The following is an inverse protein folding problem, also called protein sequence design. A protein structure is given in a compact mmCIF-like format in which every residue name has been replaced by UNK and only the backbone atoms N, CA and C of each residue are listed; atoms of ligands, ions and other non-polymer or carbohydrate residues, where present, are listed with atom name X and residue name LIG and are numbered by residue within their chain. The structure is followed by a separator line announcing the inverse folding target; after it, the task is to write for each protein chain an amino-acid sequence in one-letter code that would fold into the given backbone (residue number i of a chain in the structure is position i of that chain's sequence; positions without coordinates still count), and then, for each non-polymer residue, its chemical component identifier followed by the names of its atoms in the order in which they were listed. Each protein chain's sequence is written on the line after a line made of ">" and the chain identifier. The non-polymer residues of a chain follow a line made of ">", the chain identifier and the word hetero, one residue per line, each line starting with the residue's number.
data_IF_001681292258
#
_entry.id   IF_001681292258
#
_cell.length_a   1.000
_cell.length_b   1.000
_cell.length_c   1.000
_cell.angle_alpha   90.00
_cell.angle_beta   90.00
_cell.angle_gamma   90.00
#
_symmetry.space_group_name_H-M   'P 1'
#
loop_
_entity.id
_entity.type
_entity.pdbx_description
1 polymer ?
#
# COMPACT_ATOMS: atom_id res chain seq x y z
N UNK A 1 -2.82 -4.07 7.14
CA UNK A 1 -2.25 -2.80 5.91
C UNK A 1 -2.76 -3.17 4.89
N UNK A 2 -1.79 -1.90 4.11
CA UNK A 2 -2.31 -1.68 2.22
C UNK A 2 -1.09 -2.66 1.76
N UNK A 3 -1.87 -3.14 0.47
CA UNK A 3 -0.70 -3.82 -0.25
C UNK A 3 0.37 -2.91 -0.46
N UNK A 4 1.50 -3.08 -0.77
CA UNK A 4 2.94 -2.53 -0.67
C UNK A 4 4.32 -3.50 -0.96
N UNK A 5 4.63 -2.71 -1.89
CA UNK A 5 6.12 -3.49 -2.62
C UNK A 5 7.01 -2.53 -2.85
N UNK A 6 8.31 -3.15 -3.28
CA UNK A 6 9.68 -2.29 -3.47
C UNK A 6 9.23 -1.76 -5.07
N UNK A 7 10.40 -0.72 -5.66
CA UNK A 7 9.76 -0.78 -6.86
C UNK A 7 11.77 -1.71 -7.56
N UNK A 8 11.23 -2.52 -8.43
CA UNK A 8 12.58 -2.54 -9.25
C UNK A 8 13.12 -2.28 -9.78
N UNK A 9 14.47 -2.11 -10.35
CA UNK A 9 15.53 -1.46 -10.99
C UNK A 9 15.27 -1.06 -12.46
N UNK A 10 14.65 0.24 -13.20
CA UNK A 10 14.45 0.12 -14.55
C UNK A 10 13.08 0.19 -14.05
N UNK A 11 12.56 0.12 -13.35
CA UNK A 11 10.95 0.11 -13.18
C UNK A 11 10.02 1.18 -12.86
N UNK A 12 9.14 1.40 -13.38
CA UNK A 12 8.56 2.86 -13.20
C UNK A 12 7.36 2.42 -11.35
N UNK A 13 7.02 3.29 -10.91
CA UNK A 13 6.02 3.01 -9.90
C UNK A 13 5.04 2.40 -10.22
N UNK A 14 4.35 2.76 -11.48
CA UNK A 14 3.27 2.40 -11.69
C UNK A 14 3.09 0.84 -12.33
N UNK A 15 4.35 0.55 -12.91
CA UNK A 15 4.82 -1.04 -13.15
C UNK A 15 4.99 -1.70 -11.44
N UNK A 16 5.36 -0.86 -10.90
CA UNK A 16 5.85 -1.70 -9.75
C UNK A 16 4.21 -1.74 -9.43
N UNK A 17 3.93 -1.10 -8.63
CA UNK A 17 2.26 -1.04 -8.31
C UNK A 17 1.14 -2.29 -8.83
N UNK A 18 1.04 -2.40 -10.30
CA UNK A 18 1.12 -3.68 -10.81
C UNK A 18 1.17 -4.77 -10.82
N UNK A 19 2.75 -4.73 -10.49
CA UNK A 19 3.00 -6.18 -10.38
C UNK A 19 2.88 -6.86 -8.96
N UNK A 20 3.50 -5.67 -8.37
CA UNK A 20 3.33 -5.63 -6.55
C UNK A 20 1.60 -6.54 -6.03
N UNK A 21 0.80 -5.45 -6.82
CA UNK A 21 -0.89 -5.99 -6.77
C UNK A 21 -0.95 -7.81 -7.02
N UNK A 22 -0.26 -8.05 -8.38
CA UNK A 22 -0.57 -9.23 -8.61
C UNK A 22 0.06 -10.28 -7.55
N UNK A 23 1.11 -9.78 -7.08
CA UNK A 23 1.77 -10.91 -6.24
C UNK A 23 1.21 -10.90 -4.89
N UNK A 24 0.66 -9.91 -4.81
CA UNK A 24 0.08 -9.93 -3.08
C UNK A 24 -1.29 -10.15 -2.89
N UNK A 25 -2.13 -9.88 -3.87
CA UNK A 25 -3.57 -10.40 -3.67
C UNK A 25 -4.06 -10.80 -5.12
N UNK A 26 -3.07 -11.25 -5.96
CA UNK A 26 -3.64 -12.09 -7.37
C UNK A 26 -4.03 -11.53 -8.38
N UNK A 27 -4.44 -10.61 -8.41
CA UNK A 27 -5.13 -9.91 -9.62
C UNK A 27 -4.61 -7.98 -9.51
N UNK A 28 -4.12 -7.50 -10.92
CA UNK A 28 -3.64 -6.38 -11.64
C UNK A 28 -5.07 -5.62 -11.97
N UNK A 29 -6.15 -6.40 -11.67
CA UNK A 29 -7.33 -5.72 -12.70
C UNK A 29 -7.73 -4.53 -11.33
N UNK A 30 -7.17 -3.58 -11.69
CA UNK A 30 -7.38 -1.71 -10.95
C UNK A 30 -7.22 -1.00 -12.02
N UNK A 31 -8.53 0.29 -11.67
CA UNK A 31 -8.19 1.14 -12.45
C UNK A 31 -7.43 2.11 -11.10
N UNK A 32 -6.34 3.04 -11.79
CA UNK A 32 -5.84 3.79 -10.97
C UNK A 32 -6.91 4.77 -10.95
N UNK A 33 -7.10 5.67 -9.74
CA UNK A 33 -8.69 6.37 -9.47
C UNK A 33 -7.30 7.88 -9.25
N UNK A 34 -6.23 7.85 -8.52
CA UNK A 34 -5.52 8.95 -8.35
C UNK A 34 -4.13 8.53 -7.92
N UNK A 35 -3.50 9.46 -7.57
CA UNK A 35 -1.77 9.48 -6.89
C UNK A 35 -1.63 10.68 -6.18
N UNK A 36 -1.12 10.22 -5.15
CA UNK A 36 -0.80 10.93 -3.76
C UNK A 36 0.65 11.86 -4.33
N UNK A 37 0.67 13.21 -4.73
CA UNK A 37 1.69 13.65 -5.91
C UNK A 37 3.22 13.68 -4.90
N UNK A 38 3.41 13.39 -3.83
CA UNK A 38 4.45 13.51 -3.40
C UNK A 38 5.31 11.92 -2.81
N UNK A 39 6.63 11.98 -2.67
CA UNK A 39 7.03 10.33 -1.77
C UNK A 39 6.83 10.78 -0.16
N UNK A 40 6.31 9.55 0.46
CA UNK A 40 6.23 10.28 1.72
C UNK A 40 7.13 9.41 2.77
N UNK A 41 7.97 9.49 3.41
CA UNK A 41 8.18 8.51 4.38
C UNK A 41 7.83 8.52 5.41
N UNK A 42 8.39 7.18 6.39
CA UNK A 42 7.94 6.90 7.77
C UNK A 42 9.23 6.46 8.58
N UNK A 43 9.65 6.54 9.95
CA UNK A 43 10.86 5.99 10.32
C UNK A 43 10.44 4.73 10.58
N UNK A 44 11.48 3.97 10.82
CA UNK A 44 10.66 2.59 11.80
C UNK A 44 11.22 2.64 13.22
N UNK A 45 10.36 1.84 14.32
CA UNK A 45 10.64 2.26 15.81
C UNK A 45 12.12 1.33 16.14
N UNK A 46 12.62 1.41 17.10
CA UNK A 46 13.90 0.87 17.05
C UNK A 46 13.89 -0.57 16.77
N UNK A 47 13.19 -1.41 17.25
CA UNK A 47 12.83 -2.81 17.22
C UNK A 47 12.79 -3.41 15.89
N UNK A 48 12.01 -2.49 15.29
CA UNK A 48 12.00 -2.95 13.76
C UNK A 48 13.00 -2.43 12.81
N UNK A 49 13.61 -1.07 13.03
CA UNK A 49 14.77 -0.66 12.39
C UNK A 49 16.43 -1.70 12.69
N UNK A 50 16.17 -2.42 13.84
CA UNK A 50 17.39 -3.38 14.14
C UNK A 50 17.51 -4.51 13.22
N UNK A 51 15.97 -5.14 12.59
CA UNK A 51 15.95 -5.88 11.65
C UNK A 51 15.83 -5.29 10.49
N UNK A 52 15.07 -4.07 10.27
CA UNK A 52 15.57 -3.93 8.42
C UNK A 52 16.87 -2.92 8.36
N UNK A 53 18.42 -3.16 9.58
CA UNK A 53 19.89 -2.21 9.33
C UNK A 53 20.25 -2.83 8.11
N UNK A 54 20.52 -2.05 6.86
CA UNK A 54 20.88 -0.77 7.52
C UNK A 54 19.85 0.45 7.20
N UNK A 55 18.61 -0.13 6.78
CA UNK A 55 17.56 1.06 6.53
C UNK A 55 16.89 1.01 7.84
N UNK A 56 16.73 2.39 7.99
CA UNK A 56 15.61 3.17 9.37
C UNK A 56 14.40 3.56 9.30
N UNK A 57 13.73 3.58 8.17
CA UNK A 57 12.92 4.08 7.39
C UNK A 57 12.13 3.73 6.05
N UNK A 58 11.13 4.04 5.48
CA UNK A 58 10.88 4.22 4.21
C UNK A 58 9.85 4.95 3.65
N UNK A 59 10.26 5.11 2.07
CA UNK A 59 9.73 6.14 1.30
C UNK A 59 8.81 5.64 0.41
N UNK A 60 7.58 5.99 0.39
CA UNK A 60 6.69 5.25 -0.14
C UNK A 60 5.93 6.37 -1.14
N UNK A 61 5.29 5.66 -2.67
CA UNK A 61 4.35 6.40 -3.34
C UNK A 61 2.99 5.92 -3.20
N UNK A 62 1.99 6.48 -2.70
CA UNK A 62 0.43 6.05 -2.54
C UNK A 62 -0.14 6.46 -3.87
N UNK A 63 -0.96 5.28 -4.33
CA UNK A 63 -1.91 4.90 -5.57
C UNK A 63 -2.93 5.34 -4.87
N UNK A 64 -4.25 5.54 -4.97
CA UNK A 64 -6.06 5.37 -4.97
C UNK A 64 -6.27 4.43 -6.00
N UNK A 65 -6.29 3.07 -5.94
CA UNK A 65 -6.62 2.23 -7.33
C UNK A 65 -8.35 2.31 -7.03
N UNK A 66 -8.87 1.42 -7.32
CA UNK A 66 -10.39 0.57 -7.63
C UNK A 66 -10.21 -0.97 -8.24
N UNK A 67 -10.84 -2.08 -7.90
CA UNK A 67 -10.83 -3.25 -7.87
C UNK A 67 -12.00 -3.00 -9.19
N UNK A 68 -11.08 -3.58 -10.48
CA UNK A 68 -12.57 -3.73 -11.52
C UNK A 68 -13.33 -4.91 -11.45
N UNK A 69 -14.52 -4.66 -11.39
CA UNK A 69 -15.72 -5.59 -11.21
C UNK A 69 -15.61 -7.09 -11.79
N UNK A 70 -15.01 -7.46 -12.79
CA UNK A 70 -14.01 -8.63 -12.75
C UNK A 70 -13.05 -8.92 -11.98
N UNK A 71 -12.31 -8.28 -11.29
CA UNK A 71 -11.30 -8.77 -10.24
C UNK A 71 -11.36 -9.36 -9.24
N UNK A 72 -10.73 -10.53 -9.23
CA UNK A 72 -10.98 -11.98 -8.43
C UNK A 72 -9.91 -11.93 -7.17
N UNK A 73 -10.30 -11.84 -5.83
CA UNK A 73 -8.59 -11.50 -4.97
C UNK A 73 -7.99 -12.84 -4.71
N UNK A 74 -6.67 -13.02 -4.64
CA UNK A 74 -6.35 -14.79 -4.59
C UNK A 74 -5.10 -14.19 -3.98
N UNK A 75 -5.06 -14.89 -2.79
CA UNK A 75 -3.97 -14.50 -1.66
C UNK A 75 -2.93 -15.52 -2.04
N UNK A 76 -3.31 -17.00 -2.72
CA UNK A 76 -2.62 -17.80 -3.14
C UNK A 76 -1.63 -18.10 -4.01
N UNK A 77 -1.23 -16.60 -4.18
CA UNK A 77 0.07 -17.03 -5.40
C UNK A 77 1.74 -17.40 -5.11
N UNK A 78 2.38 -17.29 -5.85
CA UNK A 78 4.18 -18.28 -6.06
C UNK A 78 4.32 -17.77 -4.72
N UNK A 79 4.26 -16.91 -4.30
CA UNK A 79 5.16 -16.54 -3.30
C UNK A 79 3.98 -15.76 -2.16
N UNK A 80 3.12 -16.03 -1.23
CA UNK A 80 1.72 -15.71 -0.66
C UNK A 80 2.71 -14.81 0.73
N UNK A 81 1.98 -13.67 0.94
CA UNK A 81 2.59 -13.04 1.72
C UNK A 81 1.13 -12.62 2.61
N UNK A 82 0.06 -12.53 2.66
CA UNK A 82 -0.89 -12.40 3.52
C UNK A 82 -1.36 -13.55 3.33
N UNK A 83 -2.29 -14.19 4.68
CA UNK A 83 -3.34 -14.96 5.05
C UNK A 83 -4.79 -14.82 4.60
N UNK A 84 -4.97 -13.43 4.99
CA UNK A 84 -6.20 -13.06 4.82
C UNK A 84 -6.24 -11.47 4.50
N UNK A 85 -7.61 -11.14 3.74
CA UNK A 85 -7.91 -10.05 3.41
C UNK A 85 -9.14 -9.46 3.83
N UNK A 86 -9.71 -8.49 4.10
CA UNK A 86 -11.42 -7.81 4.41
C UNK A 86 -11.53 -5.91 3.57
N UNK A 87 -12.35 -6.19 3.26
CA UNK A 87 -12.28 -4.42 2.61
C UNK A 87 -13.20 -4.00 4.30
N UNK A 88 -12.72 -3.42 4.83
CA UNK A 88 -13.17 -1.77 6.00
C UNK A 88 -13.53 -0.44 5.59
N UNK A 89 -13.78 -0.17 6.54
CA UNK A 89 -14.22 1.51 6.29
C UNK A 89 -12.41 2.42 6.91
N UNK A 90 -12.72 3.62 6.82
CA UNK A 90 -11.44 4.27 7.43
C UNK A 90 -11.03 3.83 8.35
N UNK A 91 -12.13 3.68 9.46
CA UNK A 91 -12.13 4.29 11.07
C UNK A 91 -11.69 3.03 11.12
N UNK A 92 -11.75 1.49 10.55
CA UNK A 92 -11.69 0.41 10.92
C UNK A 92 -10.26 0.03 10.52
N UNK A 93 -9.50 0.88 9.53
CA UNK A 93 -8.56 0.98 9.06
C UNK A 93 -7.05 1.40 9.98
N UNK A 94 -7.92 2.41 10.41
CA UNK A 94 -6.87 3.14 11.86
C UNK A 94 -6.58 2.14 12.41
N UNK A 95 -7.82 1.47 13.29
CA UNK A 95 -7.60 0.73 14.32
C UNK A 95 -6.82 -0.58 14.24
N UNK A 96 -6.60 -1.24 13.06
CA UNK A 96 -5.45 -2.15 12.83
C UNK A 96 -4.59 -1.41 12.01
N UNK A 97 -4.08 -0.57 11.87
CA UNK A 97 -2.67 -0.10 11.41
C UNK A 97 -1.95 0.45 12.38
N UNK A 98 -0.84 -0.08 12.10
CA UNK A 98 0.72 0.29 13.12
C UNK A 98 0.94 1.21 13.38
N UNK A 99 0.71 1.96 14.75
CA UNK A 99 1.26 3.13 15.34
C UNK A 99 2.57 4.29 14.54
N UNK A 100 3.46 3.73 13.64
CA UNK A 100 4.32 3.89 12.76
C UNK A 100 3.99 4.68 11.94
N UNK A 101 2.52 4.27 11.14
CA UNK A 101 2.02 4.34 9.70
C UNK A 101 1.24 5.12 9.58
N UNK A 102 0.42 5.20 11.43
CA UNK A 102 -1.04 5.68 11.41
C UNK A 102 -0.89 7.43 10.60
N UNK A 103 0.44 8.60 10.26
CA UNK A 103 0.59 10.00 9.90
C UNK A 103 0.35 9.64 8.35
N UNK A 104 0.84 9.21 8.20
CA UNK A 104 1.15 8.63 6.59
C UNK A 104 0.17 8.05 5.92
N UNK A 105 -0.86 7.39 6.66
CA UNK A 105 -1.85 6.75 6.10
C UNK A 105 -3.33 8.28 6.18
N UNK A 106 -3.25 8.55 7.00
CA UNK A 106 -4.14 9.75 7.68
C UNK A 106 -3.67 11.24 6.16
N UNK A 107 -2.93 11.22 6.19
CA UNK A 107 -2.23 12.61 5.16
C UNK A 107 -2.54 11.82 3.69
N UNK A 108 -2.33 10.73 3.49
CA UNK A 108 -3.07 10.14 2.29
C UNK A 108 -4.63 10.22 1.95
N UNK A 109 -5.15 9.85 2.88
CA UNK A 109 -6.56 9.82 3.29
C UNK A 109 -7.14 11.61 3.11
N UNK A 110 -7.02 12.14 3.83
CA UNK A 110 -6.61 13.55 4.10
C UNK A 110 -6.76 14.48 2.51
N UNK A 111 -5.55 13.90 1.69
CA UNK A 111 -5.64 14.20 0.26
C UNK A 111 -6.41 13.97 0.03
N UNK A 112 -7.04 12.72 -0.64
CA UNK A 112 -8.00 11.82 -1.48
C UNK A 112 -9.31 12.56 -1.15
N UNK A 113 -9.69 12.57 -0.24
CA UNK A 113 -11.07 13.33 0.73
C UNK A 113 -11.36 14.49 0.43
N UNK A 114 -10.12 15.25 0.45
CA UNK A 114 -10.23 16.67 0.16
C UNK A 114 -10.22 16.75 -1.47
N UNK A 115 -9.41 15.95 -2.28
CA UNK A 115 -10.27 15.86 -4.05
C UNK A 115 -10.91 15.45 -4.17
N UNK A 116 -12.46 15.07 -3.57
CA UNK A 116 -13.34 14.06 -3.61
C UNK A 116 -13.47 13.06 -3.54
N UNK A 117 -12.59 12.10 -3.93
CA UNK A 117 -12.11 10.70 -4.45
C UNK A 117 -12.80 9.97 -3.21
N UNK A 118 -13.34 10.43 -2.06
CA UNK A 118 -13.32 9.31 -1.04
C UNK A 118 -14.45 10.32 -0.03
#
# INVERSE_FOLDING_TARGET
>A
QFPQGGIDEGESSEEALFRELKEEIGTELVSIIAEYPEWLKYDFPPHIAQKMAPFSGQKQKYYLVQLQPSATINLETEHPEFKQYRFVSVDELFECTAHFKKNVYQEVISHFRAKGYL
#
